data_IF_426266048412
#
_entry.id   IF_426266048412
#
_cell.length_a   1.000
_cell.length_b   1.000
_cell.length_c   1.000
_cell.angle_alpha   90.00
_cell.angle_beta   90.00
_cell.angle_gamma   90.00
#
_symmetry.space_group_name_H-M   'P 1'
#
loop_
_entity.id
_entity.type
_entity.pdbx_description
1 polymer ?
#
# COMPACT_ATOMS: atom_id res chain seq x y z
N UNK A 1 -12.99 7.95 7.13
CA UNK A 1 -13.62 7.17 6.23
C UNK A 1 -14.20 5.87 6.77
N UNK A 2 -15.32 5.45 6.66
CA UNK A 2 -15.72 4.26 7.13
C UNK A 2 -16.10 3.18 5.09
N UNK A 3 -15.22 2.09 5.40
CA UNK A 3 -15.98 1.08 4.14
C UNK A 3 -16.25 -0.14 4.65
N UNK A 4 -17.38 -0.55 4.11
CA UNK A 4 -17.68 -2.26 4.17
C UNK A 4 -18.01 -2.75 2.96
N UNK A 5 -18.07 -4.16 2.96
CA UNK A 5 -18.19 -4.91 1.67
C UNK A 5 -17.70 -5.70 1.89
N UNK A 6 -17.54 -7.23 0.59
CA UNK A 6 -16.49 -8.19 0.46
C UNK A 6 -15.45 -7.94 -0.51
N UNK A 7 -14.79 -8.05 -0.47
CA UNK A 7 -13.18 -8.12 -1.38
C UNK A 7 -13.29 -9.54 -1.91
N UNK A 8 -12.67 -9.71 -3.26
CA UNK A 8 -12.24 -11.42 -3.54
C UNK A 8 -11.49 -11.64 -2.68
N UNK A 9 -10.21 -10.85 -2.42
CA UNK A 9 -8.94 -10.73 -2.03
C UNK A 9 -8.53 -10.05 -1.35
N UNK A 10 -7.56 -10.40 -0.46
CA UNK A 10 -6.92 -9.33 0.32
C UNK A 10 -6.27 -8.20 -0.15
N UNK A 11 -5.33 -8.68 -1.59
CA UNK A 11 -4.52 -7.30 -1.85
C UNK A 11 -6.03 -6.19 -2.10
N UNK A 12 -6.83 -6.52 -3.01
CA UNK A 12 -8.36 -6.17 -3.30
C UNK A 12 -8.31 -4.74 -2.07
N UNK A 13 -9.00 -6.03 -0.93
CA UNK A 13 -9.16 -5.08 0.15
C UNK A 13 -8.53 -3.54 0.73
N UNK A 14 -6.87 -4.22 0.65
CA UNK A 14 -6.12 -3.34 1.09
C UNK A 14 -5.52 -2.21 0.00
N UNK A 15 -6.11 -2.26 -0.88
CA UNK A 15 -5.70 -1.42 -2.26
C UNK A 15 -7.10 -0.25 -1.68
N UNK A 16 -8.28 -0.79 -1.97
CA UNK A 16 -9.56 -0.17 -1.73
C UNK A 16 -8.82 1.05 -0.30
N UNK A 17 -9.04 0.18 0.61
CA UNK A 17 -8.44 0.87 2.11
C UNK A 17 -7.53 1.89 1.72
N UNK A 18 -6.13 1.75 0.93
CA UNK A 18 -5.43 2.60 0.34
C UNK A 18 -5.87 4.22 -0.70
N UNK A 19 -6.96 3.40 -1.22
CA UNK A 19 -7.17 4.65 -2.11
C UNK A 19 -8.12 5.81 -1.04
N UNK A 20 -8.51 5.34 -0.24
CA UNK A 20 -9.73 6.10 0.35
C UNK A 20 -8.66 6.89 1.56
N UNK A 21 -7.58 6.03 2.21
CA UNK A 21 -6.80 7.05 2.84
C UNK A 21 -5.69 7.72 2.47
N UNK A 22 -5.41 7.96 1.31
CA UNK A 22 -4.50 8.68 0.25
C UNK A 22 -5.25 9.50 0.32
N UNK A 23 -6.66 9.62 -0.06
CA UNK A 23 -7.55 10.93 0.08
C UNK A 23 -7.40 11.74 0.82
N UNK A 24 -7.02 13.45 0.52
CA UNK A 24 -7.11 14.11 0.93
C UNK A 24 -7.95 14.51 1.92
N UNK A 25 -8.12 15.14 3.15
CA UNK A 25 -9.19 15.43 4.37
C UNK A 25 -9.48 13.69 5.20
N UNK A 26 -9.00 12.71 4.54
CA UNK A 26 -9.01 11.62 5.64
C UNK A 26 -7.84 11.50 6.04
N UNK A 27 -7.96 11.68 7.70
CA UNK A 27 -7.35 11.09 8.61
C UNK A 27 -7.28 9.44 8.87
N UNK A 28 -7.97 8.96 8.86
CA UNK A 28 -8.40 7.54 9.33
C UNK A 28 -9.38 7.08 8.25
N UNK A 29 -8.81 5.57 7.80
CA UNK A 29 -9.98 4.22 7.25
C UNK A 29 -10.38 3.54 8.26
N UNK A 30 -12.00 3.17 8.96
CA UNK A 30 -12.34 2.36 9.90
C UNK A 30 -12.75 1.23 8.27
N UNK A 31 -11.82 0.22 8.33
CA UNK A 31 -12.38 -0.94 7.25
C UNK A 31 -12.85 -1.80 8.22
N UNK A 32 -14.48 -2.02 7.63
CA UNK A 32 -15.53 -3.10 8.10
C UNK A 32 -15.21 -3.89 6.56
N UNK A 33 -14.59 -4.12 5.65
CA UNK A 33 -14.99 -5.15 5.21
C UNK A 33 -14.49 -6.64 5.31
N UNK A 34 -15.08 -7.82 4.62
CA UNK A 34 -14.47 -9.18 4.63
C UNK A 34 -13.58 -9.25 3.52
N UNK A 35 -13.10 -10.50 3.46
CA UNK A 35 -12.23 -11.04 2.49
C UNK A 35 -12.66 -12.41 1.84
N UNK A 36 -12.63 -13.05 0.70
CA UNK A 36 -13.05 -14.58 0.35
C UNK A 36 -11.87 -14.77 0.24
N UNK A 37 -11.39 -14.76 -0.28
CA UNK A 37 -9.51 -15.39 -0.48
C UNK A 37 -8.54 -14.65 0.66
N UNK A 38 -8.45 -14.80 1.66
CA UNK A 38 -7.60 -14.58 2.64
C UNK A 38 -5.98 -14.85 2.13
N UNK A 39 -5.12 -13.66 1.68
CA UNK A 39 -3.77 -14.16 1.67
C UNK A 39 -2.73 -13.35 2.63
N UNK A 40 -1.75 -13.36 2.75
CA UNK A 40 -0.63 -12.66 3.86
C UNK A 40 -0.97 -11.16 3.87
N UNK A 41 -1.26 -10.54 4.73
CA UNK A 41 -1.70 -9.19 5.26
C UNK A 41 -0.06 -8.14 4.80
N UNK A 42 -0.58 -7.15 3.73
CA UNK A 42 0.55 -6.61 3.60
C UNK A 42 0.53 -5.72 4.81
N UNK A 43 2.03 -4.71 5.00
CA UNK A 43 2.10 -3.45 5.64
C UNK A 43 2.00 -2.20 5.01
N UNK A 44 1.82 -1.18 5.96
CA UNK A 44 1.87 0.02 5.09
C UNK A 44 2.79 1.00 5.63
N UNK A 45 3.16 1.41 4.78
CA UNK A 45 4.14 2.58 4.88
C UNK A 45 3.84 4.01 4.73
N UNK A 46 3.93 4.76 5.42
CA UNK A 46 4.05 6.32 5.32
C UNK A 46 4.57 6.55 4.79
N UNK A 47 5.15 7.30 3.39
CA UNK A 47 6.34 8.02 3.05
C UNK A 47 6.60 9.44 3.66
N UNK A 48 7.66 9.60 3.76
CA UNK A 48 8.38 10.58 4.22
C UNK A 48 9.39 11.50 3.35
N UNK A 49 9.59 12.93 3.68
CA UNK A 49 10.83 13.34 3.15
C UNK A 49 12.12 12.62 3.14
N UNK A 50 12.87 12.66 1.91
CA UNK A 50 13.68 11.83 1.58
C UNK A 50 13.71 11.00 1.08
N UNK A 51 12.55 9.98 1.00
CA UNK A 51 11.83 8.56 0.70
C UNK A 51 12.49 7.84 -0.58
N UNK A 52 12.21 6.70 -0.88
CA UNK A 52 12.90 6.36 -2.13
C UNK A 52 11.89 5.05 -2.45
N UNK A 53 11.33 4.51 -3.03
CA UNK A 53 11.15 3.07 -3.35
C UNK A 53 12.14 1.84 -2.73
N UNK A 54 13.44 2.13 -3.85
CA UNK A 54 14.63 1.50 -3.16
C UNK A 54 14.61 1.70 -1.95
N UNK A 55 15.05 2.37 -1.11
CA UNK A 55 14.96 2.92 0.36
C UNK A 55 13.72 2.05 1.49
N UNK A 56 12.65 2.19 0.74
CA UNK A 56 11.58 1.43 1.57
C UNK A 56 11.97 0.19 1.44
N UNK A 57 11.76 -0.46 0.42
CA UNK A 57 12.03 -1.85 -0.14
C UNK A 57 13.55 -2.41 0.87
N UNK A 58 14.38 -1.31 0.91
CA UNK A 58 15.94 -1.92 1.96
C UNK A 58 15.43 -2.12 3.05
N UNK A 59 14.43 -1.40 3.64
CA UNK A 59 13.80 -1.17 5.43
C UNK A 59 12.85 -2.78 5.40
N UNK A 60 12.42 -2.94 4.38
CA UNK A 60 11.30 -3.81 4.86
C UNK A 60 11.88 -4.88 4.19
N UNK A 61 12.60 -5.43 3.03
CA UNK A 61 13.28 -6.39 2.39
C UNK A 61 14.29 -6.60 2.43
N UNK A 62 15.22 -5.51 3.13
CA UNK A 62 16.48 -6.06 3.10
C UNK A 62 17.04 -5.55 2.04
N UNK A 63 16.10 -5.23 0.64
CA UNK A 63 17.39 -5.48 -0.62
C UNK A 63 16.40 -4.36 -1.35
N UNK A 64 17.11 -3.33 -1.62
CA UNK A 64 16.67 -2.14 -2.19
C UNK A 64 16.24 -2.66 -3.89
N UNK A 65 16.93 -3.62 -4.39
CA UNK A 65 16.42 -4.13 -6.03
C UNK A 65 15.15 -4.94 -5.42
N UNK A 66 14.31 -4.49 -4.50
CA UNK A 66 12.98 -5.60 -4.31
C UNK A 66 11.99 -4.27 -4.56
N UNK A 67 12.01 -2.92 -4.71
CA UNK A 67 11.53 -1.62 -5.06
C UNK A 67 10.17 -2.26 -6.11
N UNK A 68 11.13 -2.98 -6.71
CA UNK A 68 9.52 -3.36 -8.31
C UNK A 68 8.61 -4.05 -7.41
N UNK A 69 8.51 -4.50 -6.77
CA UNK A 69 7.37 -5.11 -5.81
C UNK A 69 6.62 -4.22 -5.12
N UNK A 70 7.14 -3.19 -4.65
CA UNK A 70 6.51 -2.07 -4.10
C UNK A 70 5.63 -1.67 -5.24
N UNK A 71 6.13 -1.32 -6.32
CA UNK A 71 5.61 -0.79 -7.66
C UNK A 71 3.98 -1.05 -7.85
N UNK A 72 4.34 -2.56 -8.21
CA UNK A 72 3.38 -3.07 -8.97
C UNK A 72 2.36 -3.30 -7.61
N UNK A 73 2.44 -3.68 -6.22
CA UNK A 73 1.48 -3.45 -5.42
C UNK A 73 1.09 -2.58 -5.08
N UNK A 74 1.23 -1.16 -5.67
CA UNK A 74 0.89 0.23 -5.87
C UNK A 74 -0.30 0.73 -7.14
N UNK A 75 0.24 -0.22 -8.11
CA UNK A 75 -0.58 0.13 -8.76
C UNK A 75 -2.20 -0.24 -9.24
N UNK A 76 -2.70 0.67 -10.28
CA UNK A 76 -2.38 1.52 -11.27
C UNK A 76 -2.26 3.12 -10.36
N UNK A 77 -2.48 3.39 -8.73
CA UNK A 77 -2.48 4.93 -8.48
C UNK A 77 -1.07 5.17 -8.17
N UNK A 78 0.08 4.31 -8.17
CA UNK A 78 1.31 4.84 -8.45
C UNK A 78 1.86 4.30 -9.85
N UNK A 79 1.90 5.53 -10.56
CA UNK A 79 2.34 5.08 -12.08
C UNK A 79 3.50 4.81 -12.47
N UNK A 80 4.35 5.37 -11.35
CA UNK A 80 5.51 5.30 -11.78
C UNK A 80 6.49 5.31 -10.66
N UNK A 81 7.84 4.44 -10.72
CA UNK A 81 8.58 4.17 -9.34
C UNK A 81 8.74 5.35 -8.65
N UNK A 82 9.10 6.73 -8.93
CA UNK A 82 9.90 7.89 -8.48
C UNK A 82 8.99 8.90 -8.49
N UNK A 83 7.56 8.89 -8.52
CA UNK A 83 6.39 9.12 -8.32
C UNK A 83 5.73 8.96 -7.07
N UNK A 84 6.42 9.14 -5.46
CA UNK A 84 6.04 8.97 -4.63
C UNK A 84 6.44 10.54 -3.49
N UNK A 85 4.77 11.10 -3.04
CA UNK A 85 5.53 11.78 -2.20
C UNK A 85 4.81 11.80 -0.30
N UNK A 86 5.26 12.48 0.18
CA UNK A 86 5.51 12.44 1.94
C UNK A 86 4.06 12.67 1.69
N UNK A 87 3.62 11.91 2.86
CA UNK A 87 1.63 11.85 3.82
C UNK A 87 1.12 10.80 2.75
N UNK A 88 1.96 10.23 1.44
CA UNK A 88 1.29 8.77 0.41
C UNK A 88 1.81 7.94 1.54
N UNK A 89 0.56 7.14 1.75
CA UNK A 89 0.54 5.50 2.20
C UNK A 89 1.14 4.70 1.10
N UNK A 90 1.68 3.68 1.12
CA UNK A 90 2.47 2.53 -0.04
C UNK A 90 1.83 1.34 0.65
N UNK A 91 1.19 0.46 0.16
CA UNK A 91 0.85 -1.08 0.39
C UNK A 91 2.50 -1.94 0.37
N UNK A 92 3.06 -2.34 1.21
CA UNK A 92 3.85 -3.34 1.24
C UNK A 92 4.08 -4.64 1.08
N UNK A 93 3.60 -5.40 0.18
CA UNK A 93 3.47 -6.96 0.44
C UNK A 93 4.43 -7.71 0.85
N UNK A 94 4.17 -8.90 2.08
CA UNK A 94 5.09 -9.88 2.11
C UNK A 94 5.86 -10.29 1.04
N UNK A 95 7.18 -10.99 0.59
CA UNK A 95 7.94 -12.07 0.26
C UNK A 95 7.34 -12.98 -0.15
N UNK A 96 7.20 -14.06 -0.69
CA UNK A 96 6.82 -15.37 -0.99
C UNK A 96 8.49 -15.86 -0.63
#
# INVERSE_FOLDING_TARGET
ATVSGMAHDQATKEKVVLVIGNSEGIATVDDQMTVENPEPEAQFHTVVSGDTLGKIAKNYYGNAMKYPVIFEANKPMLTDPDKIYPGQVLRIPALD
#
